data_IF_634855294994
#
_entry.id   IF_634855294994
#
_cell.length_a   1.000
_cell.length_b   1.000
_cell.length_c   1.000
_cell.angle_alpha   90.00
_cell.angle_beta   90.00
_cell.angle_gamma   90.00
#
_symmetry.space_group_name_H-M   'P 1'
#
loop_
_entity.id
_entity.type
_entity.pdbx_description
1 polymer ?
#
# COMPACT_ATOMS: atom_id res chain seq x y z
N UNK A 1 -55.79 -31.52 27.09
CA UNK A 1 -56.39 -30.40 26.54
C UNK A 1 -55.37 -29.39 26.97
N UNK A 2 -55.34 -28.61 28.10
CA UNK A 2 -54.39 -27.64 28.74
C UNK A 2 -52.81 -27.84 29.22
N UNK A 3 -52.76 -28.97 29.02
CA UNK A 3 -50.98 -29.76 29.60
C UNK A 3 -50.86 -29.65 28.31
N UNK A 4 -51.45 -30.50 26.97
CA UNK A 4 -50.88 -30.81 25.85
C UNK A 4 -50.61 -29.59 24.67
N UNK A 5 -51.15 -28.61 25.09
CA UNK A 5 -51.05 -26.68 24.77
C UNK A 5 -49.65 -26.35 25.15
N UNK A 6 -49.51 -26.99 26.59
CA UNK A 6 -48.56 -26.06 27.28
C UNK A 6 -47.21 -27.05 26.61
N UNK A 7 -47.55 -28.41 26.47
CA UNK A 7 -46.25 -29.10 26.28
C UNK A 7 -45.81 -28.98 24.30
N UNK A 8 -46.97 -28.49 23.82
CA UNK A 8 -46.74 -27.81 22.41
C UNK A 8 -46.13 -26.58 22.27
N UNK A 9 -46.30 -25.29 23.07
CA UNK A 9 -46.02 -24.19 22.88
C UNK A 9 -44.19 -24.10 23.18
N UNK A 10 -43.68 -25.29 24.80
CA UNK A 10 -42.60 -25.49 24.87
C UNK A 10 -41.96 -25.96 23.92
N UNK A 11 -42.30 -27.11 23.00
CA UNK A 11 -41.81 -27.60 21.95
C UNK A 11 -41.42 -27.28 21.25
N UNK A 12 -42.40 -25.83 20.29
CA UNK A 12 -42.37 -25.00 19.50
C UNK A 12 -41.49 -23.95 20.24
N UNK A 13 -40.94 -23.51 21.25
CA UNK A 13 -40.15 -22.72 22.05
C UNK A 13 -38.58 -22.91 21.56
N UNK A 14 -38.65 -24.50 22.05
CA UNK A 14 -37.28 -25.01 22.16
C UNK A 14 -37.21 -25.40 20.24
N UNK A 15 -37.79 -25.91 19.36
CA UNK A 15 -37.69 -26.14 18.11
C UNK A 15 -37.24 -24.56 17.43
N UNK A 16 -37.73 -23.66 18.25
CA UNK A 16 -37.68 -21.73 17.63
C UNK A 16 -35.90 -22.23 18.18
N UNK A 17 -35.90 -21.90 18.86
CA UNK A 17 -34.10 -21.71 19.67
C UNK A 17 -33.53 -22.59 19.53
N UNK A 18 -33.35 -23.71 19.17
CA UNK A 18 -32.80 -25.16 18.15
C UNK A 18 -32.41 -24.24 16.63
N UNK A 19 -33.14 -23.69 15.99
CA UNK A 19 -33.37 -23.30 14.77
C UNK A 19 -32.17 -21.88 14.56
N UNK A 20 -32.86 -21.16 15.34
CA UNK A 20 -32.08 -19.59 15.24
C UNK A 20 -30.58 -20.05 15.87
N UNK A 21 -30.21 -21.00 17.04
CA UNK A 21 -28.70 -20.93 17.11
C UNK A 21 -27.79 -21.48 16.40
N UNK A 22 -29.02 -22.92 15.42
CA UNK A 22 -28.11 -23.62 14.27
C UNK A 22 -28.22 -22.09 13.04
N UNK A 23 -28.81 -21.46 13.02
CA UNK A 23 -28.58 -20.37 12.30
C UNK A 23 -27.58 -19.29 12.80
N UNK A 24 -26.95 -19.16 13.79
CA UNK A 24 -26.00 -18.36 14.48
C UNK A 24 -24.95 -19.01 14.05
N UNK A 25 -24.62 -20.10 14.50
CA UNK A 25 -23.52 -20.83 14.01
C UNK A 25 -23.52 -21.28 12.73
N UNK A 26 -23.89 -21.25 11.68
CA UNK A 26 -23.75 -21.58 10.29
C UNK A 26 -23.60 -20.20 9.72
N UNK A 27 -23.83 -19.00 9.66
CA UNK A 27 -23.59 -17.32 9.96
C UNK A 27 -22.24 -17.31 10.24
N UNK A 28 -21.64 -17.54 11.52
CA UNK A 28 -20.43 -17.42 12.04
C UNK A 28 -19.61 -18.28 11.24
N UNK A 29 -19.85 -19.52 10.72
CA UNK A 29 -18.78 -20.43 10.25
C UNK A 29 -18.56 -19.59 8.63
N UNK A 30 -19.51 -19.12 8.07
CA UNK A 30 -19.13 -18.28 7.08
C UNK A 30 -19.06 -16.77 7.07
N UNK A 31 -19.00 -16.40 8.01
CA UNK A 31 -18.33 -15.45 8.41
C UNK A 31 -16.50 -15.31 8.28
N UNK A 32 -16.23 -16.02 9.18
CA UNK A 32 -15.11 -17.18 9.22
C UNK A 32 -14.25 -17.30 8.28
N UNK A 33 -15.11 -17.80 7.54
CA UNK A 33 -14.59 -18.34 5.69
C UNK A 33 -13.97 -16.98 4.90
N UNK A 34 -14.98 -15.91 5.01
CA UNK A 34 -14.97 -14.72 4.33
C UNK A 34 -14.02 -14.11 4.34
N UNK A 35 -13.74 -13.96 6.01
CA UNK A 35 -12.81 -13.01 6.68
C UNK A 35 -11.38 -13.75 6.25
N UNK A 36 -10.85 -14.96 5.88
CA UNK A 36 -10.13 -15.87 5.98
C UNK A 36 -9.85 -15.44 4.33
N UNK A 37 -10.54 -15.60 3.84
CA UNK A 37 -10.81 -15.69 2.14
C UNK A 37 -10.46 -13.70 1.64
N UNK A 38 -11.12 -12.82 2.13
CA UNK A 38 -10.55 -11.68 2.45
C UNK A 38 -9.36 -11.36 2.59
N UNK A 39 -8.53 -11.72 3.89
CA UNK A 39 -7.90 -11.44 4.43
C UNK A 39 -6.18 -12.33 3.36
N UNK A 40 -6.50 -13.21 3.02
CA UNK A 40 -5.30 -14.07 2.61
C UNK A 40 -5.44 -13.11 0.94
N UNK A 41 -6.67 -12.35 0.45
CA UNK A 41 -6.73 -11.73 -1.23
C UNK A 41 -5.86 -10.31 -0.75
N UNK A 42 -6.00 -9.78 0.36
CA UNK A 42 -5.55 -8.73 0.29
C UNK A 42 -3.92 -8.83 0.72
N UNK A 43 -3.57 -9.53 1.56
CA UNK A 43 -2.00 -9.93 1.71
C UNK A 43 -1.60 -10.26 0.48
N UNK A 44 -2.13 -11.29 -0.42
CA UNK A 44 -1.66 -11.11 -1.84
C UNK A 44 -1.08 -10.29 -2.33
N UNK A 45 -1.88 -9.10 -2.58
CA UNK A 45 -2.09 -7.81 -3.30
C UNK A 45 -1.32 -7.06 -2.64
N UNK A 46 -1.16 -7.12 -1.55
CA UNK A 46 -0.05 -6.53 -0.60
C UNK A 46 1.67 -6.60 -0.99
N UNK A 47 1.53 -8.22 -1.32
CA UNK A 47 3.10 -8.98 -1.20
C UNK A 47 3.48 -8.34 -2.67
N UNK A 48 3.18 -8.55 -3.64
CA UNK A 48 2.68 -8.21 -5.01
C UNK A 48 2.83 -6.63 -5.31
N UNK A 49 2.40 -5.77 -4.43
CA UNK A 49 2.78 -4.15 -5.06
C UNK A 49 3.74 -3.54 -3.88
N UNK A 50 4.47 -4.85 -2.91
CA UNK A 50 5.71 -4.39 -1.89
C UNK A 50 6.77 -4.65 -2.96
N UNK A 51 6.71 -5.94 -3.44
CA UNK A 51 7.71 -6.39 -4.34
C UNK A 51 7.69 -5.34 -5.47
N UNK A 52 6.86 -4.79 -6.25
CA UNK A 52 6.64 -3.92 -7.49
C UNK A 52 7.21 -2.55 -6.96
N UNK A 53 6.86 -1.99 -6.08
CA UNK A 53 7.42 -0.49 -5.09
C UNK A 53 8.93 -1.05 -4.92
N UNK A 54 9.38 -1.74 -4.66
CA UNK A 54 10.70 -1.85 -4.39
C UNK A 54 11.52 -2.05 -5.69
N UNK A 55 10.99 -2.78 -6.82
CA UNK A 55 11.52 -3.22 -7.91
C UNK A 55 11.79 -1.62 -8.49
N UNK A 56 10.99 -0.66 -7.84
CA UNK A 56 10.69 0.73 -9.00
C UNK A 56 11.56 1.52 -8.17
N UNK A 57 12.15 1.18 -6.82
CA UNK A 57 13.37 1.91 -6.25
C UNK A 57 14.14 1.64 -6.21
N UNK A 58 14.85 0.49 -6.94
CA UNK A 58 16.00 0.23 -7.52
C UNK A 58 16.29 0.50 -8.70
N UNK A 59 15.33 0.63 -9.51
CA UNK A 59 15.88 1.28 -10.85
C UNK A 59 15.81 2.80 -10.88
N UNK A 60 15.31 3.61 -10.00
CA UNK A 60 15.47 4.73 -9.64
C UNK A 60 16.45 5.11 -9.00
N UNK A 61 16.76 4.74 -7.92
CA UNK A 61 18.45 4.62 -7.21
C UNK A 61 19.20 4.53 -8.32
N UNK A 62 19.46 3.39 -9.05
CA UNK A 62 20.34 3.14 -9.85
C UNK A 62 20.11 4.01 -11.02
N UNK A 63 19.33 4.79 -11.57
CA UNK A 63 19.26 6.15 -12.49
C UNK A 63 19.47 7.08 -12.15
N UNK A 64 19.36 7.45 -10.85
CA UNK A 64 19.96 8.60 -9.90
C UNK A 64 20.83 8.51 -9.78
N UNK A 65 22.15 7.38 -9.42
CA UNK A 65 23.34 7.37 -9.44
C UNK A 65 24.13 7.77 -10.74
N UNK A 66 23.24 7.04 -11.93
CA UNK A 66 23.95 7.76 -12.89
C UNK A 66 23.91 8.75 -13.82
N UNK A 67 22.87 9.65 -13.04
CA UNK A 67 22.59 10.99 -13.70
C UNK A 67 23.59 11.82 -12.76
N UNK A 68 23.92 11.21 -11.79
CA UNK A 68 24.41 12.10 -10.58
C UNK A 68 26.27 11.85 -11.32
N UNK A 69 26.69 10.97 -11.57
CA UNK A 69 27.74 10.92 -12.34
C UNK A 69 28.06 11.56 -13.90
N UNK A 70 27.25 11.82 -14.42
CA UNK A 70 26.48 12.72 -15.48
C UNK A 70 26.35 14.20 -15.11
N UNK A 71 26.87 14.65 -13.90
CA UNK A 71 26.98 15.97 -12.83
C UNK A 71 25.19 16.71 -12.75
N UNK A 72 24.55 15.60 -12.94
CA UNK A 72 22.78 16.26 -12.68
C UNK A 72 22.89 16.23 -11.37
N UNK A 73 22.03 17.55 -10.48
CA UNK A 73 22.04 17.50 -9.20
C UNK A 73 20.58 16.72 -9.50
N UNK A 74 20.62 15.66 -8.33
CA UNK A 74 19.86 14.50 -7.78
C UNK A 74 19.44 14.80 -6.28
N UNK A 75 19.46 15.69 -5.79
CA UNK A 75 19.25 16.07 -4.34
C UNK A 75 18.03 15.79 -3.95
N UNK A 76 16.83 16.34 -4.99
CA UNK A 76 15.36 16.56 -4.37
C UNK A 76 15.33 15.02 -4.87
N UNK A 77 15.40 14.35 -6.00
CA UNK A 77 15.17 13.08 -6.16
C UNK A 77 15.75 11.94 -5.21
N UNK A 78 17.17 12.45 -4.88
CA UNK A 78 17.28 11.47 -3.60
C UNK A 78 16.06 11.08 -2.14
N UNK A 79 16.20 12.96 -1.77
CA UNK A 79 15.09 12.35 -0.87
C UNK A 79 13.74 12.04 -1.12
N UNK A 80 13.00 12.34 -2.36
CA UNK A 80 11.65 11.70 -2.82
C UNK A 80 11.46 10.37 -2.60
N UNK A 81 12.86 9.62 -3.19
CA UNK A 81 13.04 7.88 -2.92
C UNK A 81 13.01 7.72 -1.87
N UNK A 82 14.13 7.77 -0.92
CA UNK A 82 14.35 8.23 0.24
C UNK A 82 13.08 7.52 0.90
N UNK A 83 11.87 9.05 0.84
CA UNK A 83 10.80 8.99 1.16
C UNK A 83 9.76 7.48 0.83
N UNK A 84 9.64 7.38 -0.45
CA UNK A 84 9.00 6.38 -0.88
C UNK A 84 9.39 4.71 -0.02
N UNK A 85 10.63 4.95 0.19
CA UNK A 85 11.31 3.67 0.76
C UNK A 85 10.96 3.52 2.38
N UNK A 86 11.26 4.64 2.72
CA UNK A 86 10.85 5.31 3.90
C UNK A 86 8.80 4.49 4.83
N UNK A 87 8.12 4.94 3.38
CA UNK A 87 6.84 5.02 3.34
C UNK A 87 6.48 3.08 3.24
N UNK A 88 7.45 1.91 2.11
CA UNK A 88 7.12 0.88 1.88
C UNK A 88 7.48 0.23 3.12
N UNK A 89 8.80 0.21 3.75
CA UNK A 89 9.13 -0.20 5.06
C UNK A 89 7.91 0.02 6.18
N UNK A 90 7.56 1.19 6.23
CA UNK A 90 6.38 1.11 7.34
C UNK A 90 5.27 -0.12 6.84
N UNK A 91 4.83 0.05 5.60
CA UNK A 91 3.70 -1.00 5.27
C UNK A 91 4.56 -2.44 5.60
N UNK A 92 5.18 -2.69 5.28
CA UNK A 92 5.93 -4.01 5.19
C UNK A 92 6.01 -4.63 6.76
N UNK A 93 6.23 -3.77 7.65
CA UNK A 93 6.23 -3.58 9.31
C UNK A 93 5.14 -3.64 9.81
N UNK A 94 4.23 -3.22 9.31
CA UNK A 94 2.56 -3.38 9.62
C UNK A 94 2.25 -4.20 9.56
N UNK A 95 2.58 -4.80 8.45
CA UNK A 95 1.62 -6.04 7.66
C UNK A 95 2.23 -7.56 8.38
N UNK A 96 3.48 -6.89 8.66
CA UNK A 96 4.27 -7.89 9.10
C UNK A 96 3.55 -9.27 9.92
N UNK A 97 2.70 -9.00 10.65
CA UNK A 97 1.76 -9.85 12.01
C UNK A 97 0.62 -10.17 11.49
N UNK A 98 0.21 -9.91 10.61
CA UNK A 98 -1.59 -9.88 9.79
C UNK A 98 -1.73 -11.25 10.22
N UNK A 99 -1.11 -12.09 9.34
CA UNK A 99 -1.78 -13.64 9.96
C UNK A 99 -2.10 -14.01 11.12
N UNK A 100 -1.42 -13.33 12.05
CA UNK A 100 -1.75 -13.48 13.92
C UNK A 100 -3.16 -12.96 13.89
N UNK A 101 -3.05 -12.10 13.27
CA UNK A 101 -4.49 -11.02 13.76
C UNK A 101 -5.53 -11.27 13.33
N UNK A 102 -5.38 -12.13 11.73
CA UNK A 102 -6.69 -12.51 11.12
C UNK A 102 -7.00 -13.69 12.16
N UNK A 103 -5.88 -14.12 12.22
CA UNK A 103 -6.56 -15.43 12.90
C UNK A 103 -6.87 -15.57 14.52
N UNK A 104 -7.14 -14.77 15.25
CA UNK A 104 -7.13 -14.03 16.69
C UNK A 104 -8.76 -13.54 16.04
N UNK A 105 -9.14 -12.83 14.94
CA UNK A 105 -10.36 -12.70 14.64
C UNK A 105 -10.82 -13.69 14.15
N UNK A 106 -10.66 -14.28 13.78
CA UNK A 106 -11.69 -15.33 12.99
C UNK A 106 -11.77 -16.59 14.20
N UNK A 107 -11.24 -16.37 15.24
CA UNK A 107 -11.15 -17.44 16.23
C UNK A 107 -12.21 -16.84 17.50
N UNK A 108 -12.26 -15.86 17.08
CA UNK A 108 -13.20 -14.87 18.40
C UNK A 108 -14.84 -15.28 18.55
N UNK A 109 -15.06 -14.89 19.55
CA UNK A 109 -17.30 -15.15 19.11
C UNK A 109 -17.51 -14.37 18.28
N UNK A 110 -16.88 -13.30 18.43
CA UNK A 110 -17.57 -12.30 17.31
C UNK A 110 -16.56 -12.17 15.77
N UNK A 111 -16.59 -12.73 15.13
CA UNK A 111 -15.19 -12.82 14.32
C UNK A 111 -15.81 -11.18 13.50
N UNK A 112 -16.79 -10.70 13.19
CA UNK A 112 -17.26 -9.35 12.47
C UNK A 112 -16.68 -8.39 13.31
N UNK A 113 -16.56 -8.43 14.66
CA UNK A 113 -15.86 -7.05 15.60
C UNK A 113 -14.75 -7.50 15.09
N UNK A 114 -14.00 -8.68 15.45
CA UNK A 114 -12.59 -8.80 15.05
C UNK A 114 -11.38 -8.16 13.70
N UNK A 115 -12.83 -8.92 12.61
CA UNK A 115 -12.87 -7.90 11.81
C UNK A 115 -12.10 -6.69 11.82
N UNK A 116 -13.15 -5.71 12.19
CA UNK A 116 -12.92 -4.63 11.81
C UNK A 116 -11.58 -4.07 12.13
N UNK A 117 -10.98 -4.42 13.22
CA UNK A 117 -9.51 -3.95 13.89
C UNK A 117 -8.47 -4.50 12.70
N UNK A 118 -8.24 -5.38 12.00
CA UNK A 118 -7.62 -6.41 10.85
C UNK A 118 -7.68 -5.30 9.74
N UNK A 119 -8.98 -4.96 9.44
CA UNK A 119 -9.29 -4.17 8.45
C UNK A 119 -8.63 -2.76 8.36
N UNK A 120 -8.43 -2.17 9.48
CA UNK A 120 -7.98 -0.75 9.64
C UNK A 120 -6.17 -1.12 9.75
N UNK A 121 -5.32 -2.21 10.21
CA UNK A 121 -4.15 -2.26 9.61
C UNK A 121 -3.77 -2.10 7.93
N UNK A 122 -4.74 -2.97 7.36
CA UNK A 122 -4.76 -3.17 6.23
C UNK A 122 -5.05 -2.18 5.45
N UNK A 123 -5.88 -0.85 5.79
CA UNK A 123 -6.28 0.54 5.19
C UNK A 123 -4.93 1.51 5.90
N UNK A 124 -4.39 1.25 7.04
CA UNK A 124 -2.76 2.10 6.87
C UNK A 124 -2.09 1.34 6.03
N UNK A 125 -1.65 0.65 5.77
CA UNK A 125 -1.07 -0.32 4.79
C UNK A 125 -0.90 0.37 3.40
N UNK A 126 -2.07 0.23 2.83
CA UNK A 126 -2.67 0.77 1.68
C UNK A 126 -2.09 2.24 1.50
N UNK A 127 -2.21 2.83 2.85
CA UNK A 127 -1.93 4.18 2.84
C UNK A 127 -0.38 5.04 2.44
N UNK A 128 0.17 3.73 3.45
CA UNK A 128 1.48 3.52 3.17
C UNK A 128 2.44 3.41 1.54
N UNK A 129 1.12 2.51 1.12
CA UNK A 129 1.68 1.97 -0.55
C UNK A 129 1.19 3.29 -1.36
N UNK A 130 0.04 3.61 -0.95
CA UNK A 130 0.07 5.43 -1.72
C UNK A 130 1.37 6.15 -1.27
N UNK A 131 1.18 6.41 0.06
CA UNK A 131 2.39 7.52 -0.32
C UNK A 131 3.44 7.09 -1.07
N UNK A 132 4.46 5.97 -0.93
CA UNK A 132 5.49 5.40 -1.39
C UNK A 132 5.26 5.66 -3.06
N UNK A 133 4.00 5.15 -3.36
CA UNK A 133 3.57 5.14 -4.89
C UNK A 133 3.79 6.95 -5.52
N UNK A 134 3.58 8.25 -4.97
CA UNK A 134 3.51 9.31 -4.83
C UNK A 134 4.72 9.87 -4.64
N UNK A 135 5.63 9.77 -4.09
CA UNK A 135 6.74 9.79 -3.19
C UNK A 135 7.68 9.12 -4.69
N UNK A 136 7.60 8.59 -5.65
CA UNK A 136 7.92 7.71 -6.83
C UNK A 136 7.84 8.61 -8.15
N UNK A 137 6.89 8.88 -7.63
CA UNK A 137 6.30 9.61 -8.82
C UNK A 137 7.30 11.18 -8.72
N UNK A 138 7.71 12.17 -7.33
CA UNK A 138 8.03 12.61 -6.95
C UNK A 138 9.30 12.50 -7.62
N UNK A 139 10.03 11.82 -7.41
CA UNK A 139 11.19 11.37 -7.47
C UNK A 139 11.22 11.41 -8.96
N UNK A 140 10.64 10.62 -10.03
CA UNK A 140 10.54 11.31 -11.45
C UNK A 140 10.62 12.85 -11.66
N UNK A 141 9.45 13.05 -11.30
CA UNK A 141 9.60 14.61 -11.32
C UNK A 141 10.69 15.65 -11.42
N UNK A 142 11.36 15.59 -10.37
CA UNK A 142 12.42 16.11 -9.74
C UNK A 142 13.59 15.92 -10.66
N UNK A 143 14.18 14.28 -11.03
CA UNK A 143 14.98 14.63 -12.61
C UNK A 143 14.33 14.82 -13.34
N UNK A 144 13.00 14.94 -14.17
CA UNK A 144 13.18 15.92 -15.12
C UNK A 144 13.15 16.91 -15.09
N UNK A 145 13.07 17.31 -14.32
CA UNK A 145 13.35 19.43 -13.63
C UNK A 145 14.66 19.49 -13.86
N UNK A 146 15.71 18.80 -13.31
CA UNK A 146 16.93 18.64 -13.15
C UNK A 146 17.32 18.59 -14.20
N UNK A 147 16.68 17.74 -15.26
CA UNK A 147 17.26 17.17 -16.58
C UNK A 147 16.88 18.87 -17.51
N UNK A 148 16.13 19.10 -17.32
CA UNK A 148 15.85 20.50 -18.26
C UNK A 148 16.69 21.71 -17.97
N UNK A 149 16.45 21.36 -16.89
CA UNK A 149 17.45 22.77 -16.09
C UNK A 149 19.15 22.64 -16.44
N UNK A 150 19.61 21.38 -16.62
CA UNK A 150 21.25 20.87 -16.68
C UNK A 150 20.99 21.60 -18.49
N UNK A 151 20.16 21.34 -19.37
CA UNK A 151 19.74 21.42 -20.86
C UNK A 151 19.70 22.70 -21.29
N UNK A 152 19.24 23.76 -20.43
CA UNK A 152 19.14 25.20 -20.07
C UNK A 152 20.33 26.03 -19.86
N UNK A 153 21.04 25.73 -19.15
CA UNK A 153 22.22 25.70 -18.82
C UNK A 153 23.30 25.87 -19.89
N UNK A 154 23.39 24.42 -20.12
CA UNK A 154 24.26 24.36 -21.08
C UNK A 154 23.94 25.20 -22.53
N UNK A 155 22.69 25.12 -22.87
CA UNK A 155 22.38 25.60 -24.00
C UNK A 155 22.66 27.51 -24.40
N UNK A 156 22.60 28.00 -23.41
CA UNK A 156 22.94 29.23 -22.85
C UNK A 156 24.33 29.21 -22.53
N UNK A 157 25.18 28.74 -22.02
CA UNK A 157 26.56 28.81 -22.40
C UNK A 157 27.38 28.37 -23.76
N UNK A 158 26.28 27.34 -24.46
CA UNK A 158 27.05 27.44 -25.57
C UNK A 158 27.11 28.45 -26.80
N UNK A 159 26.05 28.91 -26.55
CA UNK A 159 25.13 30.59 -27.09
C UNK A 159 26.30 31.76 -26.94
N UNK A 160 26.53 31.83 -25.49
CA UNK A 160 27.56 32.70 -25.38
C UNK A 160 29.06 32.69 -25.80
N UNK A 161 29.35 31.43 -25.72
CA UNK A 161 30.27 31.00 -26.38
C UNK A 161 30.60 31.69 -27.75
N UNK A 162 29.89 30.95 -28.56
CA UNK A 162 29.72 31.40 -30.39
C UNK A 162 29.72 33.05 -30.05
N UNK A 163 29.40 33.71 -29.58
CA UNK A 163 29.13 35.26 -29.48
C UNK A 163 30.62 36.08 -29.24
N UNK A 164 31.13 34.85 -28.68
CA UNK A 164 32.34 35.87 -27.79
C UNK A 164 33.81 35.35 -28.78
N UNK A 165 33.27 34.45 -29.54
CA UNK A 165 34.48 33.87 -30.76
C UNK A 165 34.04 34.60 -31.91
N UNK A 166 32.89 35.02 -32.18
CA UNK A 166 32.32 35.81 -33.50
C UNK A 166 32.85 37.40 -33.46
N UNK A 167 32.62 38.02 -32.19
CA UNK A 167 33.98 39.04 -31.90
C UNK A 167 35.29 39.26 -31.81
N UNK A 168 36.12 38.28 -31.24
CA UNK A 168 37.28 38.37 -31.81
C UNK A 168 37.81 38.11 -32.86
N UNK A 169 37.13 37.23 -33.79
CA UNK A 169 37.69 37.37 -35.46
C UNK A 169 36.91 38.90 -36.04
N UNK A 170 36.09 39.28 -35.92
CA UNK A 170 35.96 40.70 -36.13
C UNK A 170 36.52 41.91 -35.90
N UNK A 171 37.84 41.89 -35.64
CA UNK A 171 38.95 42.82 -34.84
C UNK A 171 40.21 42.54 -35.04
#
# INVERSE_FOLDING_TARGET
>A
NREERKAEIEANHEKRQANIDERKAALEVRAQERITNLAANMSNRIDAITERIQNIIDRLDTRIVKLRELGLDTSEAEASLESAQDSLYAAISEISNIDVDVAAAVGSEDARAGWATVKEKYLSVRNHIKTAHTQLRATVAALKTAAVEMKDTRGSSEAVRMDAETEVEAN
#
